data_IF_528729063635
#
_entry.id   IF_528729063635
#
_cell.length_a   1.000
_cell.length_b   1.000
_cell.length_c   1.000
_cell.angle_alpha   90.00
_cell.angle_beta   90.00
_cell.angle_gamma   90.00
#
_symmetry.space_group_name_H-M   'P 1'
#
loop_
_entity.id
_entity.type
_entity.pdbx_description
1 polymer ?
#
# COMPACT_ATOMS: atom_id res chain seq x y z
N UNK A 1 -1.42 -21.42 -16.38
CA UNK A 1 -2.15 -20.28 -15.73
C UNK A 1 -0.59 -20.20 -14.78
N UNK A 2 0.12 -18.90 -15.62
CA UNK A 2 1.25 -17.92 -14.66
C UNK A 2 0.54 -17.08 -14.03
N UNK A 3 0.88 -17.42 -12.22
CA UNK A 3 0.22 -16.45 -11.26
C UNK A 3 1.08 -15.21 -11.40
N UNK A 4 0.74 -13.85 -11.12
CA UNK A 4 1.18 -12.88 -10.87
C UNK A 4 1.46 -12.86 -9.61
N UNK A 5 2.23 -12.57 -8.71
CA UNK A 5 2.10 -12.70 -7.14
C UNK A 5 2.74 -11.84 -6.40
N UNK A 6 2.18 -10.30 -5.97
CA UNK A 6 2.62 -9.29 -5.59
C UNK A 6 4.18 -9.95 -4.44
N UNK A 7 4.91 -9.46 -3.84
CA UNK A 7 5.48 -10.04 -3.08
C UNK A 7 5.80 -8.71 -2.21
N UNK A 8 5.45 -7.85 -1.75
CA UNK A 8 5.18 -6.83 -1.17
C UNK A 8 5.05 -5.29 -1.67
N UNK A 9 5.22 -4.34 -0.14
CA UNK A 9 4.76 -3.09 -1.20
C UNK A 9 5.92 -1.99 0.11
N UNK A 10 6.79 -1.20 -0.39
CA UNK A 10 7.51 -0.43 0.89
C UNK A 10 6.54 0.95 0.15
N UNK A 11 6.25 1.86 1.12
CA UNK A 11 5.11 2.75 1.26
C UNK A 11 5.66 3.86 2.19
N UNK A 12 5.50 5.09 1.61
CA UNK A 12 5.76 6.45 2.80
C UNK A 12 4.59 6.61 2.86
N UNK A 13 4.41 6.91 4.39
CA UNK A 13 2.73 7.46 4.76
C UNK A 13 2.68 8.98 5.58
N UNK A 14 1.87 9.53 5.30
CA UNK A 14 1.99 11.09 5.61
C UNK A 14 0.16 11.43 6.38
N UNK A 15 0.14 11.51 7.52
CA UNK A 15 -0.61 11.92 8.16
C UNK A 15 -1.28 12.95 8.18
N UNK A 16 -2.17 13.73 8.38
CA UNK A 16 -2.75 15.54 8.81
C UNK A 16 -3.07 14.81 10.24
N UNK A 17 -2.20 15.54 11.68
CA UNK A 17 -2.58 15.45 12.58
C UNK A 17 -1.25 16.01 13.38
N UNK A 18 -1.86 16.20 14.64
CA UNK A 18 -1.00 15.71 16.06
C UNK A 18 -0.05 14.04 15.84
N UNK A 19 0.68 13.97 15.47
CA UNK A 19 1.43 12.28 15.79
C UNK A 19 0.56 11.56 16.95
N UNK A 20 -0.10 10.65 16.25
CA UNK A 20 -0.72 9.84 16.69
C UNK A 20 -0.46 9.23 18.42
N UNK A 21 0.75 9.13 18.39
CA UNK A 21 1.44 8.90 19.74
C UNK A 21 1.39 10.08 21.44
N UNK A 22 0.87 11.52 20.55
CA UNK A 22 0.48 12.83 21.01
C UNK A 22 -0.53 13.54 21.86
N UNK A 23 -1.54 13.07 20.50
CA UNK A 23 -2.90 13.69 20.58
C UNK A 23 -4.00 12.59 21.19
N UNK A 24 -4.35 12.52 22.55
CA UNK A 24 -5.39 11.46 23.06
C UNK A 24 -6.93 11.40 22.52
N UNK A 25 -7.80 10.89 22.09
CA UNK A 25 -9.29 11.01 21.84
C UNK A 25 -9.09 11.72 20.50
N UNK A 26 -8.14 11.51 19.40
CA UNK A 26 -8.07 12.15 18.04
C UNK A 26 -7.86 11.37 16.92
N UNK A 27 -8.82 11.67 15.85
CA UNK A 27 -9.14 11.39 14.69
C UNK A 27 -7.73 11.78 13.74
N UNK A 28 -7.21 10.95 13.29
CA UNK A 28 -6.18 11.14 11.82
C UNK A 28 -6.54 10.78 10.80
N UNK A 29 -6.16 11.65 9.61
CA UNK A 29 -6.19 11.13 8.22
C UNK A 29 -5.05 11.46 7.60
N UNK A 30 -4.91 10.18 7.02
CA UNK A 30 -3.72 10.18 6.26
C UNK A 30 -3.61 9.51 4.35
N UNK A 31 -2.45 9.80 3.85
CA UNK A 31 -2.17 9.37 2.60
C UNK A 31 -0.85 8.56 2.30
N UNK A 32 -0.72 7.58 1.73
CA UNK A 32 0.31 6.74 1.78
C UNK A 32 0.69 6.25 0.21
N UNK A 33 2.21 6.51 -0.22
CA UNK A 33 2.61 5.94 -1.91
C UNK A 33 3.49 5.83 -1.41
N UNK A 34 3.69 4.49 -2.37
CA UNK A 34 4.96 3.71 -2.31
C UNK A 34 4.99 2.80 -3.52
N UNK A 35 6.00 2.04 -3.52
CA UNK A 35 6.23 1.06 -4.64
C UNK A 35 6.35 -0.68 -4.54
N UNK A 36 5.38 -1.06 -4.76
CA UNK A 36 4.73 -2.94 -4.67
C UNK A 36 5.84 -3.49 -6.22
N UNK A 37 6.08 -4.31 -5.14
CA UNK A 37 7.29 -5.64 -5.96
C UNK A 37 6.46 -6.27 -6.34
N UNK A 38 6.25 -6.94 -7.73
CA UNK A 38 5.67 -8.42 -8.01
C UNK A 38 6.71 -9.56 -8.36
N UNK A 39 6.33 -10.79 -8.16
CA UNK A 39 6.74 -11.76 -9.04
C UNK A 39 6.35 -12.40 -10.14
N UNK A 40 7.23 -13.25 -11.07
CA UNK A 40 6.19 -13.70 -12.16
C UNK A 40 5.64 -12.87 -13.21
N UNK A 41 5.84 -11.43 -13.51
CA UNK A 41 5.85 -10.50 -14.64
C UNK A 41 6.47 -10.46 -15.52
N UNK A 42 8.06 -11.03 -15.76
CA UNK A 42 8.99 -10.74 -16.29
C UNK A 42 8.99 -12.93 -16.74
N UNK A 43 8.71 -12.66 -18.31
CA UNK A 43 9.17 -13.99 -19.28
C UNK A 43 10.42 -13.90 -19.04
N UNK A 44 10.87 -14.55 -19.85
CA UNK A 44 12.74 -14.89 -20.64
C UNK A 44 12.50 -13.90 -21.64
N UNK A 45 11.94 -13.86 -22.32
CA UNK A 45 11.72 -12.87 -23.89
C UNK A 45 11.54 -11.04 -23.36
N UNK A 46 11.70 -10.83 -22.62
CA UNK A 46 11.39 -9.64 -22.31
C UNK A 46 12.57 -8.59 -22.17
N UNK A 47 12.44 -7.54 -23.03
CA UNK A 47 13.94 -6.89 -23.47
C UNK A 47 13.86 -5.83 -22.22
N UNK A 48 12.91 -5.14 -21.67
CA UNK A 48 13.48 -4.41 -20.36
C UNK A 48 11.79 -4.96 -19.86
N UNK A 49 11.88 -5.14 -18.15
CA UNK A 49 10.78 -5.57 -17.80
C UNK A 49 10.88 -5.37 -16.33
N UNK A 50 10.03 -3.51 -16.07
CA UNK A 50 9.76 -3.73 -14.43
C UNK A 50 8.97 -4.10 -13.37
N UNK A 51 9.33 -4.92 -12.96
CA UNK A 51 8.44 -5.17 -11.82
C UNK A 51 8.11 -4.97 -10.32
N UNK A 52 8.22 -3.55 -10.82
CA UNK A 52 7.50 -2.39 -9.90
C UNK A 52 6.70 -1.64 -10.20
N UNK A 53 5.69 -1.83 -9.31
CA UNK A 53 4.02 -0.95 -9.59
C UNK A 53 4.36 0.56 -8.59
N UNK A 54 3.95 1.31 -9.44
CA UNK A 54 3.31 2.81 -7.91
C UNK A 54 2.26 2.14 -7.33
N UNK A 55 2.34 2.45 -6.18
CA UNK A 55 1.13 2.28 -5.01
C UNK A 55 0.96 3.45 -4.60
N UNK A 56 -0.71 3.93 -4.33
CA UNK A 56 -1.21 4.85 -3.60
C UNK A 56 -2.33 5.10 -2.91
N UNK A 57 -2.95 5.29 -1.77
CA UNK A 57 -3.77 5.24 -1.11
C UNK A 57 -4.27 6.04 0.46
N UNK A 58 -5.28 5.98 1.20
CA UNK A 58 -5.55 6.90 1.99
C UNK A 58 -6.21 6.01 3.17
N UNK A 59 -5.60 6.44 3.77
CA UNK A 59 -5.99 5.71 5.83
C UNK A 59 -6.58 6.59 6.94
N UNK A 60 -7.50 5.94 7.46
CA UNK A 60 -7.88 6.99 8.80
C UNK A 60 -7.76 5.91 10.33
N UNK A 61 -7.70 6.80 10.90
CA UNK A 61 -7.53 6.22 12.27
C UNK A 61 -8.32 7.22 13.50
N UNK A 62 -8.47 6.54 14.38
CA UNK A 62 -8.81 7.02 15.52
C UNK A 62 -7.73 6.52 16.92
N UNK A 63 -7.38 7.50 17.85
CA UNK A 63 -6.44 6.97 18.61
C UNK A 63 -7.29 7.21 19.86
N UNK A 64 -7.54 6.45 20.62
CA UNK A 64 -8.31 6.21 21.93
C UNK A 64 -7.24 6.76 23.18
N UNK A 65 -6.50 6.17 23.08
CA UNK A 65 -5.78 6.64 24.24
C UNK A 65 -4.31 6.47 24.33
N UNK A 66 -3.26 7.05 24.66
CA UNK A 66 -1.33 6.94 24.55
C UNK A 66 -1.05 5.90 24.29
N UNK A 67 -1.88 4.66 24.45
CA UNK A 67 -1.20 3.27 24.65
C UNK A 67 -2.37 2.08 22.87
N UNK A 68 -3.40 2.84 22.64
CA UNK A 68 -4.20 2.14 21.87
C UNK A 68 -4.91 2.65 20.81
N UNK A 69 -4.75 2.36 19.76
CA UNK A 69 -5.34 3.21 18.56
C UNK A 69 -5.55 2.16 16.73
N UNK A 70 -6.11 2.69 16.18
CA UNK A 70 -6.92 1.98 15.37
C UNK A 70 -6.81 2.87 13.85
N UNK A 71 -6.66 2.06 13.19
CA UNK A 71 -6.35 2.57 11.48
C UNK A 71 -7.14 1.33 10.80
N UNK A 72 -7.79 2.13 9.59
CA UNK A 72 -8.05 1.62 8.73
C UNK A 72 -7.55 2.41 7.16
N UNK A 73 -6.88 1.29 6.06
CA UNK A 73 -6.72 1.98 4.84
C UNK A 73 -7.32 1.48 3.69
N UNK A 74 -7.37 2.16 2.55
CA UNK A 74 -7.59 1.20 1.41
C UNK A 74 -6.40 1.87 0.46
N UNK A 75 -5.43 0.76 -0.13
CA UNK A 75 -4.10 1.30 -1.52
C UNK A 75 -4.82 1.05 -2.39
N UNK A 76 -4.74 1.11 -3.22
CA UNK A 76 -4.27 0.85 -5.03
C UNK A 76 -3.00 0.41 -4.87
N UNK A 77 -2.80 -0.65 -5.08
CA UNK A 77 -1.50 -1.26 -4.90
C UNK A 77 -0.64 -1.21 -6.40
N UNK A 78 -1.73 -0.37 -7.54
CA UNK A 78 -0.86 -0.12 -9.11
C UNK A 78 -0.66 -1.70 -9.64
N UNK A 79 -0.63 -1.32 -10.88
CA UNK A 79 -0.11 -2.71 -12.00
C UNK A 79 1.21 -2.49 -12.38
N UNK A 80 2.09 -3.62 -12.38
CA UNK A 80 3.66 -3.61 -13.11
C UNK A 80 3.66 -2.98 -15.06
N UNK A 81 3.99 -1.75 -14.92
CA UNK A 81 3.89 -1.50 -16.37
C UNK A 81 4.90 -2.53 -17.54
N UNK A 82 3.78 -3.55 -17.66
CA UNK A 82 5.26 -4.58 -19.41
C UNK A 82 4.63 -3.88 -20.63
N UNK A 83 5.05 -3.12 -21.42
CA UNK A 83 4.67 -3.08 -22.91
C UNK A 83 4.52 -4.57 -23.25
N UNK A 84 3.82 -5.46 -23.19
CA UNK A 84 3.57 -6.13 -24.56
C UNK A 84 2.44 -5.60 -25.73
N UNK A 85 3.38 -5.68 -26.81
CA UNK A 85 2.74 -5.66 -28.34
C UNK A 85 2.03 -7.00 -28.62
N UNK A 86 0.64 -6.73 -27.40
CA UNK A 86 -0.78 -7.04 -28.08
C UNK A 86 -1.36 -6.88 -26.77
N UNK A 87 -2.42 -6.11 -26.46
CA UNK A 87 -3.90 -5.50 -25.63
C UNK A 87 -2.72 -5.67 -24.04
N UNK A 88 -3.28 -3.73 -23.53
CA UNK A 88 -2.77 -3.67 -22.26
C UNK A 88 -4.03 -4.68 -21.26
N UNK A 89 -3.35 -5.45 -20.81
CA UNK A 89 -4.23 -6.12 -19.38
C UNK A 89 -3.63 -5.30 -18.25
N UNK A 90 -3.89 -4.49 -18.34
CA UNK A 90 -4.48 -3.47 -16.74
C UNK A 90 -4.96 -4.18 -16.02
N UNK A 91 -4.01 -4.29 -14.82
CA UNK A 91 -4.64 -5.39 -13.96
C UNK A 91 -4.89 -4.69 -12.47
N UNK A 92 -5.74 -4.13 -11.88
CA UNK A 92 -5.95 -2.90 -11.44
C UNK A 92 -6.19 -3.77 -9.89
N UNK A 93 -4.84 -3.71 -9.41
CA UNK A 93 -5.03 -4.31 -8.11
C UNK A 93 -5.13 -3.27 -6.62
N UNK A 94 -5.91 -3.46 -6.01
CA UNK A 94 -6.93 -2.38 -4.81
C UNK A 94 -6.79 -3.90 -3.56
N UNK A 95 -6.73 -3.03 -2.25
CA UNK A 95 -6.91 -3.97 -0.83
C UNK A 95 -6.93 -2.99 0.22
N UNK A 96 -7.63 -3.41 0.87
CA UNK A 96 -8.17 -2.69 2.39
C UNK A 96 -7.10 -3.44 3.74
N UNK A 97 -6.91 -2.54 4.33
CA UNK A 97 -5.84 -2.50 5.53
C UNK A 97 -6.23 -2.21 6.57
N UNK A 98 -6.24 -3.06 7.67
CA UNK A 98 -6.65 -3.06 9.09
C UNK A 98 -5.91 -2.96 9.97
N UNK A 99 -5.05 -1.57 10.55
CA UNK A 99 -3.95 -2.19 11.85
C UNK A 99 -4.59 -1.56 13.23
N UNK A 100 -3.82 -2.27 14.39
CA UNK A 100 -3.87 -1.62 15.35
C UNK A 100 -2.26 -1.54 16.31
N UNK A 101 -2.32 -0.19 17.08
CA UNK A 101 -1.47 -0.15 17.67
C UNK A 101 -1.73 -0.39 19.19
N UNK A 102 -0.86 -1.46 19.89
CA UNK A 102 -0.98 -1.75 21.38
C UNK A 102 0.25 -1.76 22.25
N UNK A 103 0.69 -0.49 23.26
CA UNK A 103 1.48 -0.52 23.96
C UNK A 103 1.76 -0.73 25.15
N UNK A 104 2.26 -2.21 25.49
CA UNK A 104 2.21 -2.60 26.54
C UNK A 104 3.97 -2.27 27.60
N UNK A 105 3.46 -1.78 28.99
CA UNK A 105 4.11 -1.58 29.52
C UNK A 105 5.16 -2.27 30.57
#
# INVERSE_FOLDING_TARGET
MKQIIMLGMVAVSYSSGTPAVVAEDAWYLGARAGVSHYQGACKVEALECDDNGFAYGLYGGYQFNSWFGVEIGVTDYGSPSGLYTDSPTELDTWGGELSGCFVIN
#
